data_IF_348192597583
#
_entry.id   IF_348192597583
#
_cell.length_a   1.000
_cell.length_b   1.000
_cell.length_c   1.000
_cell.angle_alpha   90.00
_cell.angle_beta   90.00
_cell.angle_gamma   90.00
#
_symmetry.space_group_name_H-M   'P 1'
#
loop_
_entity.id
_entity.type
_entity.pdbx_description
1 polymer ?
#
# COMPACT_ATOMS: atom_id res chain seq x y z
N UNK A 1 -2.22 -59.95 -34.18
CA UNK A 1 -1.99 -58.40 -33.35
C UNK A 1 -3.08 -57.76 -33.69
N UNK A 2 -3.61 -57.42 -32.43
CA UNK A 2 -4.77 -55.91 -32.20
C UNK A 2 -5.04 -56.41 -30.70
N UNK A 3 -4.70 -54.73 -30.23
CA UNK A 3 -4.57 -54.28 -28.92
C UNK A 3 -5.64 -53.78 -28.35
N UNK A 4 -6.25 -55.09 -27.51
CA UNK A 4 -7.28 -54.57 -26.13
C UNK A 4 -6.59 -53.83 -25.45
N UNK A 5 -6.39 -52.84 -25.11
CA UNK A 5 -5.95 -51.93 -23.85
C UNK A 5 -6.64 -51.83 -22.94
N UNK A 6 -6.39 -52.55 -21.54
CA UNK A 6 -7.30 -53.00 -20.11
C UNK A 6 -7.77 -51.35 -20.28
N UNK A 7 -8.85 -51.09 -20.09
CA UNK A 7 -9.13 -49.80 -19.41
C UNK A 7 -9.02 -49.75 -17.70
N UNK A 8 -7.66 -49.52 -17.75
CA UNK A 8 -7.48 -49.29 -16.08
C UNK A 8 -8.20 -47.63 -16.48
N UNK A 9 -9.49 -48.05 -15.29
CA UNK A 9 -10.20 -46.75 -14.76
C UNK A 9 -9.47 -46.25 -13.44
N UNK A 10 -8.08 -45.10 -13.64
CA UNK A 10 -7.63 -44.39 -13.00
C UNK A 10 -8.20 -43.18 -12.47
N UNK A 11 -9.41 -44.18 -11.38
CA UNK A 11 -9.73 -42.97 -10.27
C UNK A 11 -8.82 -41.75 -9.21
N UNK A 12 -8.70 -40.61 -10.79
CA UNK A 12 -8.23 -39.60 -10.36
C UNK A 12 -9.04 -38.75 -9.21
N UNK A 13 -9.14 -39.10 -7.93
CA UNK A 13 -9.36 -38.63 -6.82
C UNK A 13 -8.92 -36.78 -6.98
N UNK A 14 -9.41 -35.91 -8.13
CA UNK A 14 -9.39 -34.65 -7.85
C UNK A 14 -9.47 -33.97 -6.58
N UNK A 15 -8.73 -33.86 -5.95
CA UNK A 15 -8.79 -33.05 -4.48
C UNK A 15 -8.96 -31.97 -4.91
N UNK A 16 -10.56 -31.01 -4.45
CA UNK A 16 -10.77 -29.64 -4.50
C UNK A 16 -9.88 -29.44 -2.87
N UNK A 17 -9.51 -28.54 -3.24
CA UNK A 17 -8.85 -27.78 -1.70
C UNK A 17 -10.40 -27.27 -1.48
N UNK A 18 -10.45 -27.45 -0.04
CA UNK A 18 -11.87 -26.43 0.41
C UNK A 18 -11.93 -25.14 0.27
N UNK A 19 -10.25 -24.06 0.40
CA UNK A 19 -10.72 -22.67 0.16
C UNK A 19 -10.95 -22.78 -1.62
N UNK A 20 -11.22 -23.58 -2.02
CA UNK A 20 -11.64 -23.07 -3.81
C UNK A 20 -12.70 -23.09 -3.73
N UNK A 21 -13.61 -23.80 -2.55
CA UNK A 21 -15.16 -23.55 -2.56
C UNK A 21 -15.15 -22.36 -1.73
N UNK A 22 -14.40 -21.74 -0.93
CA UNK A 22 -14.38 -20.67 -0.49
C UNK A 22 -14.03 -19.22 -1.08
N UNK A 23 -13.38 -19.76 -2.68
CA UNK A 23 -13.55 -18.41 -3.47
C UNK A 23 -15.10 -17.64 -3.40
N UNK A 24 -15.26 -16.42 -2.62
CA UNK A 24 -16.59 -15.74 -2.70
C UNK A 24 -16.48 -15.37 -4.22
N UNK A 25 -17.42 -16.46 -4.61
CA UNK A 25 -18.41 -15.99 -5.90
C UNK A 25 -19.04 -15.01 -6.42
N UNK A 26 -18.03 -13.97 -6.64
CA UNK A 26 -18.89 -12.90 -6.90
C UNK A 26 -19.61 -13.29 -8.44
N UNK A 27 -21.44 -13.66 -7.94
CA UNK A 27 -22.25 -13.29 -9.49
C UNK A 27 -21.28 -12.54 -10.58
N UNK A 28 -21.33 -12.35 -11.84
CA UNK A 28 -21.38 -11.21 -12.41
C UNK A 28 -22.08 -10.09 -11.75
N UNK A 29 -22.93 -9.98 -11.57
CA UNK A 29 -24.14 -8.78 -10.91
C UNK A 29 -23.27 -8.15 -9.28
N UNK A 30 -22.61 -9.07 -8.79
CA UNK A 30 -21.83 -8.62 -7.47
C UNK A 30 -20.40 -8.44 -7.34
N UNK A 31 -19.93 -8.57 -8.84
CA UNK A 31 -18.61 -8.27 -9.01
C UNK A 31 -19.01 -6.86 -9.65
N UNK A 32 -20.34 -6.04 -9.62
CA UNK A 32 -20.48 -4.65 -9.69
C UNK A 32 -20.28 -4.02 -8.52
N UNK A 33 -19.64 -5.10 -7.50
CA UNK A 33 -18.10 -3.74 -6.87
C UNK A 33 -17.41 -3.05 -7.63
N UNK A 34 -16.92 -3.69 -8.73
CA UNK A 34 -16.62 -2.69 -9.67
C UNK A 34 -18.11 -2.14 -9.69
N UNK A 35 -18.56 -1.05 -9.72
CA UNK A 35 -19.75 -0.21 -9.24
C UNK A 35 -19.25 0.33 -10.88
N UNK A 36 -20.35 -0.56 -12.10
CA UNK A 36 -20.44 0.56 -13.00
C UNK A 36 -20.10 1.69 -12.68
N UNK A 37 -19.07 2.49 -13.23
CA UNK A 37 -18.24 3.75 -13.49
C UNK A 37 -19.26 4.48 -13.97
N UNK A 38 -20.55 5.57 -12.58
CA UNK A 38 -21.66 6.22 -13.39
C UNK A 38 -20.58 6.95 -14.69
N UNK A 39 -21.57 6.78 -15.65
CA UNK A 39 -20.92 7.31 -16.76
C UNK A 39 -20.22 8.46 -16.62
N UNK A 40 -19.05 8.51 -16.68
CA UNK A 40 -17.74 9.15 -15.87
C UNK A 40 -17.97 10.82 -16.53
N UNK A 41 -18.97 11.22 -15.65
CA UNK A 41 -19.58 13.00 -15.45
C UNK A 41 -18.26 13.66 -16.55
N UNK A 42 -18.12 13.40 -17.56
CA UNK A 42 -16.90 14.30 -17.72
C UNK A 42 -17.30 14.53 -19.58
N UNK A 43 -16.79 15.56 -19.89
CA UNK A 43 -16.74 16.39 -21.19
C UNK A 43 -16.17 15.05 -21.96
N UNK A 44 -16.89 14.86 -23.43
CA UNK A 44 -15.98 13.79 -24.58
C UNK A 44 -14.79 14.89 -25.05
N UNK A 45 -14.50 16.06 -24.65
CA UNK A 45 -13.94 16.83 -25.07
C UNK A 45 -12.13 15.72 -25.14
N UNK A 46 -11.59 16.00 -26.05
CA UNK A 46 -10.44 15.33 -25.92
C UNK A 46 -9.31 15.90 -25.16
N UNK A 47 -8.38 15.97 -24.79
CA UNK A 47 -7.40 16.76 -24.14
C UNK A 47 -5.56 15.75 -24.27
N UNK A 48 -4.79 17.18 -23.48
CA UNK A 48 -3.40 16.47 -23.68
C UNK A 48 -2.93 16.75 -22.47
N UNK A 49 -3.54 17.92 -21.87
CA UNK A 49 -3.12 18.56 -20.53
C UNK A 49 -4.12 19.12 -19.77
N UNK A 50 -4.05 19.92 -18.59
CA UNK A 50 -5.24 19.62 -17.62
C UNK A 50 -5.93 21.28 -17.94
N UNK A 51 -5.04 22.03 -18.62
CA UNK A 51 -5.35 23.18 -19.14
C UNK A 51 -6.27 23.64 -20.29
N UNK A 52 -6.12 22.66 -21.23
CA UNK A 52 -6.79 22.43 -21.67
C UNK A 52 -8.75 21.41 -21.86
N UNK A 53 -8.66 21.69 -20.72
CA UNK A 53 -10.23 21.62 -19.64
C UNK A 53 -10.05 22.56 -18.76
N UNK A 54 -11.85 22.65 -19.03
CA UNK A 54 -12.69 24.09 -18.19
C UNK A 54 -12.54 23.38 -16.80
N UNK A 55 -13.19 24.68 -15.94
CA UNK A 55 -12.81 24.84 -14.46
C UNK A 55 -13.78 23.27 -14.44
N UNK A 56 -13.27 22.99 -13.00
CA UNK A 56 -13.95 21.51 -12.32
C UNK A 56 -13.09 20.08 -12.95
N UNK A 57 -12.60 20.57 -13.98
CA UNK A 57 -12.35 19.10 -15.08
C UNK A 57 -10.54 18.89 -14.54
N UNK A 58 -10.01 17.67 -15.15
CA UNK A 58 -8.64 17.09 -15.29
C UNK A 58 -8.63 16.68 -16.52
N UNK A 59 -7.30 16.42 -17.05
CA UNK A 59 -7.32 15.65 -17.93
C UNK A 59 -6.88 14.48 -17.97
N UNK A 60 -7.27 13.26 -18.48
CA UNK A 60 -7.08 12.01 -18.25
C UNK A 60 -6.47 11.87 -19.19
N UNK A 61 -4.46 12.25 -19.07
CA UNK A 61 -3.75 11.41 -19.79
C UNK A 61 -3.76 10.49 -20.69
N UNK A 62 -4.48 9.37 -19.81
CA UNK A 62 -4.27 7.44 -20.29
C UNK A 62 -5.25 7.90 -21.69
N UNK A 63 -7.09 8.20 -21.02
CA UNK A 63 -8.05 8.06 -22.53
C UNK A 63 -7.85 9.67 -23.08
N UNK A 64 -7.21 10.50 -22.99
CA UNK A 64 -6.78 11.98 -22.97
C UNK A 64 -8.49 12.12 -23.73
N UNK A 65 -8.86 12.69 -21.99
CA UNK A 65 -10.24 12.81 -22.09
C UNK A 65 -10.74 14.05 -21.31
N UNK A 66 -11.47 14.80 -20.50
CA UNK A 66 -11.62 15.92 -19.71
C UNK A 66 -12.79 15.36 -19.19
N UNK A 67 -12.04 14.79 -17.47
CA UNK A 67 -13.25 14.32 -16.63
C UNK A 67 -13.28 15.51 -15.07
N UNK A 68 -14.16 14.85 -14.81
CA UNK A 68 -14.39 15.80 -13.60
C UNK A 68 -13.51 15.66 -12.54
N UNK A 69 -13.12 16.77 -11.68
CA UNK A 69 -12.11 16.38 -10.31
C UNK A 69 -12.84 15.42 -9.27
N UNK A 70 -11.74 14.84 -9.18
CA UNK A 70 -12.67 13.80 -7.61
C UNK A 70 -12.55 14.47 -6.30
N UNK A 71 -14.06 14.40 -5.59
CA UNK A 71 -13.95 14.54 -4.18
C UNK A 71 -13.45 13.47 -3.27
N UNK A 72 -13.70 13.82 -2.42
CA UNK A 72 -12.58 12.76 -0.98
C UNK A 72 -13.35 11.11 -1.14
N UNK A 73 -11.96 10.61 -0.65
CA UNK A 73 -12.38 9.19 -1.11
C UNK A 73 -12.11 8.70 -2.48
N UNK A 74 -13.08 9.38 -3.37
CA UNK A 74 -12.78 8.93 -4.63
C UNK A 74 -11.26 8.34 -4.86
N UNK A 75 -11.30 7.52 -6.10
CA UNK A 75 -9.98 7.00 -6.63
C UNK A 75 -9.32 7.82 -7.75
N UNK A 76 -8.23 8.08 -7.37
CA UNK A 76 -7.32 8.84 -7.78
C UNK A 76 -6.01 8.46 -8.16
N UNK A 77 -4.90 8.96 -9.70
CA UNK A 77 -3.72 8.55 -9.29
C UNK A 77 -2.54 9.47 -9.10
N UNK A 78 -3.22 11.24 -9.43
CA UNK A 78 -2.43 12.33 -9.18
C UNK A 78 -2.95 12.90 -8.10
N UNK A 79 -2.85 14.22 -7.68
CA UNK A 79 -3.00 15.17 -6.95
C UNK A 79 -3.91 16.09 -8.14
N UNK A 80 -3.60 16.16 -9.27
CA UNK A 80 -4.00 17.05 -10.29
C UNK A 80 -6.00 16.34 -10.18
N UNK A 81 -6.49 15.50 -9.84
CA UNK A 81 -7.24 14.77 -10.36
C UNK A 81 -8.41 15.13 -8.77
N UNK A 82 -8.03 15.73 -7.94
CA UNK A 82 -8.48 15.78 -6.78
C UNK A 82 -8.99 17.86 -7.08
N UNK A 83 -10.24 17.61 -6.14
CA UNK A 83 -10.85 18.98 -5.93
C UNK A 83 -9.62 19.96 -5.17
N UNK A 84 -9.80 21.12 -5.12
CA UNK A 84 -9.17 22.14 -4.37
C UNK A 84 -8.77 21.75 -2.98
N UNK A 85 -7.95 21.63 -1.89
CA UNK A 85 -7.57 21.33 -0.87
C UNK A 85 -7.27 19.55 -0.49
N UNK A 86 -7.42 18.64 -1.18
CA UNK A 86 -7.31 17.72 -1.10
C UNK A 86 -6.14 17.02 -2.21
N UNK A 87 -5.53 16.18 -2.23
CA UNK A 87 -4.25 15.75 -2.66
C UNK A 87 -4.57 13.78 -2.76
N UNK A 88 -3.87 13.30 -3.65
CA UNK A 88 -3.91 11.53 -3.82
C UNK A 88 -3.26 10.89 -3.05
N UNK A 89 -3.48 10.69 -1.99
CA UNK A 89 -2.78 9.68 -0.88
C UNK A 89 -3.30 8.13 -0.57
N UNK A 90 -2.39 7.23 -0.93
CA UNK A 90 -2.48 6.29 -1.11
C UNK A 90 -4.35 5.66 -2.17
N UNK A 91 -3.65 5.99 -3.14
CA UNK A 91 -4.71 5.89 -4.15
C UNK A 91 -6.54 6.84 -3.99
N UNK A 92 -6.57 7.33 -3.26
CA UNK A 92 -7.54 8.48 -2.64
C UNK A 92 -7.27 9.86 -2.42
N UNK A 93 -8.26 10.45 -3.08
CA UNK A 93 -8.43 11.98 -2.65
C UNK A 93 -8.37 12.10 -1.00
N UNK A 94 -7.60 12.63 -0.29
CA UNK A 94 -7.76 12.91 1.02
C UNK A 94 -7.30 14.42 1.43
N UNK A 95 -7.79 14.90 2.66
CA UNK A 95 -7.07 16.40 2.96
C UNK A 95 -5.61 16.78 2.90
N UNK A 96 -4.98 17.53 2.39
CA UNK A 96 -3.79 17.33 2.73
C UNK A 96 -3.29 17.87 4.08
N UNK A 97 -2.57 16.88 4.68
CA UNK A 97 -1.94 17.04 5.64
C UNK A 97 -0.52 18.22 5.74
N UNK A 98 -0.36 19.30 6.55
CA UNK A 98 0.54 20.15 6.30
C UNK A 98 1.83 20.17 6.84
N UNK A 99 2.52 20.44 6.06
CA UNK A 99 3.81 19.86 6.59
C UNK A 99 4.42 19.86 7.71
N UNK A 100 5.68 19.19 8.37
CA UNK A 100 6.13 18.94 9.38
C UNK A 100 5.24 18.29 10.38
N UNK A 101 4.04 17.39 10.41
CA UNK A 101 3.02 16.92 10.95
C UNK A 101 3.16 15.59 10.37
N UNK A 102 3.19 14.72 11.55
CA UNK A 102 2.69 13.13 11.28
C UNK A 102 1.56 12.92 9.98
N UNK A 103 1.92 11.97 9.02
CA UNK A 103 1.86 11.72 7.85
C UNK A 103 1.58 12.97 6.43
N UNK A 104 2.28 14.12 7.04
CA UNK A 104 2.35 14.99 5.84
C UNK A 104 3.20 14.29 4.96
N UNK A 105 2.96 14.93 3.52
CA UNK A 105 4.12 14.90 2.70
C UNK A 105 5.75 15.52 2.83
N UNK A 106 6.49 14.52 2.82
CA UNK A 106 7.94 15.19 3.01
C UNK A 106 9.31 14.43 1.72
N UNK A 107 10.51 15.18 1.81
CA UNK A 107 10.98 14.50 0.77
C UNK A 107 12.44 14.25 1.53
N UNK A 108 12.60 15.14 2.39
CA UNK A 108 13.88 14.98 3.67
C UNK A 108 13.33 14.74 4.99
N UNK A 109 14.40 14.42 5.77
CA UNK A 109 14.16 14.46 7.47
C UNK A 109 13.26 15.59 8.13
N UNK A 110 14.75 16.69 7.30
CA UNK A 110 14.09 18.27 7.86
C UNK A 110 13.01 18.72 7.50
N UNK A 111 11.99 18.23 6.54
CA UNK A 111 10.81 18.60 5.98
C UNK A 111 9.87 17.86 7.44
N UNK A 112 10.40 17.35 8.21
CA UNK A 112 9.04 16.59 9.30
C UNK A 112 9.71 16.95 11.05
N UNK A 113 8.68 17.14 11.89
CA UNK A 113 9.39 17.34 13.46
C UNK A 113 10.73 16.61 13.48
N UNK A 114 10.99 17.17 14.38
CA UNK A 114 12.63 16.23 15.18
C UNK A 114 12.83 14.67 15.85
N UNK A 115 11.18 14.76 16.17
CA UNK A 115 10.90 13.02 16.56
C UNK A 115 10.29 12.34 15.82
N UNK A 116 10.60 12.98 14.56
CA UNK A 116 10.45 12.33 12.80
C UNK A 116 11.32 12.00 12.31
N UNK A 117 11.05 10.64 11.06
CA UNK A 117 11.59 10.83 9.99
C UNK A 117 11.06 10.56 8.53
N UNK A 118 11.53 10.82 7.40
CA UNK A 118 10.80 10.83 6.06
C UNK A 118 11.40 9.47 5.49
N UNK A 119 9.47 8.70 6.09
CA UNK A 119 10.01 7.19 5.19
C UNK A 119 8.54 6.66 4.24
N UNK A 120 8.96 5.48 3.49
CA UNK A 120 7.64 5.52 2.85
C UNK A 120 6.38 4.56 3.72
N UNK A 121 4.65 4.73 3.69
CA UNK A 121 4.16 4.00 3.66
C UNK A 121 2.84 3.77 2.77
N UNK A 122 3.22 2.56 1.97
CA UNK A 122 2.35 2.40 1.04
C UNK A 122 2.54 2.85 -0.25
N UNK A 123 4.19 3.18 -0.57
CA UNK A 123 4.81 3.77 -1.41
C UNK A 123 4.74 5.45 -1.60
N UNK A 124 4.28 6.14 -0.93
CA UNK A 124 3.96 7.37 -0.58
C UNK A 124 4.97 8.13 0.54
N UNK A 125 5.56 9.06 0.44
CA UNK A 125 6.76 9.48 1.42
C UNK A 125 6.26 10.54 1.89
N UNK A 126 5.88 10.48 3.23
CA UNK A 126 5.60 10.93 4.74
C UNK A 126 6.47 10.71 6.08
N UNK A 127 6.08 11.98 7.04
CA UNK A 127 6.39 12.11 7.84
C UNK A 127 5.97 11.01 8.90
N UNK A 128 6.52 10.19 9.61
CA UNK A 128 6.42 9.00 10.41
C UNK A 128 7.38 8.88 12.22
N UNK A 129 6.67 8.64 12.92
CA UNK A 129 7.00 9.07 14.27
C UNK A 129 8.71 7.93 14.20
N UNK A 130 9.81 8.14 15.06
CA UNK A 130 10.88 7.67 14.95
C UNK A 130 10.45 6.31 16.18
N UNK A 131 11.21 4.97 16.05
CA UNK A 131 10.55 4.00 16.78
C UNK A 131 11.08 4.43 18.18
N UNK A 132 10.34 4.07 19.33
CA UNK A 132 10.91 4.27 20.50
C UNK A 132 11.50 3.23 21.17
N UNK A 133 11.69 3.34 22.11
CA UNK A 133 12.33 1.82 22.59
C UNK A 133 11.45 0.55 23.01
N UNK A 134 12.17 -0.60 23.15
CA UNK A 134 11.39 -2.21 22.13
C UNK A 134 10.34 -2.19 21.68
N UNK A 135 9.63 -1.18 20.22
CA UNK A 135 9.73 -1.40 19.12
C UNK A 135 10.21 -2.23 18.29
N UNK A 136 9.86 -3.20 16.63
CA UNK A 136 10.29 -3.34 15.81
C UNK A 136 11.01 -2.78 14.92
N UNK A 137 12.14 -2.71 14.39
CA UNK A 137 13.05 -1.96 14.08
C UNK A 137 13.75 -3.04 13.04
N UNK A 138 13.04 -4.09 12.54
CA UNK A 138 13.74 -5.09 11.59
C UNK A 138 13.18 -4.13 9.98
N UNK A 139 14.65 -3.78 9.52
CA UNK A 139 14.48 -3.46 7.85
C UNK A 139 14.87 -4.51 7.00
N UNK A 140 14.38 -5.31 5.75
CA UNK A 140 14.45 -6.17 5.17
C UNK A 140 15.71 -5.55 4.68
N UNK A 141 16.81 -6.55 3.85
CA UNK A 141 18.02 -6.07 3.02
C UNK A 141 17.54 -5.87 1.85
N UNK A 142 16.14 -5.73 1.12
CA UNK A 142 15.65 -4.95 0.29
C UNK A 142 14.53 -5.72 -0.63
N UNK A 143 14.14 -5.42 -1.87
CA UNK A 143 13.06 -5.81 -2.12
C UNK A 143 12.18 -4.72 -2.65
N UNK A 144 10.66 -5.66 -2.81
CA UNK A 144 9.38 -4.89 -2.78
C UNK A 144 8.29 -4.42 -1.00
N UNK A 145 8.98 -5.77 -0.39
CA UNK A 145 8.66 -5.26 0.77
C UNK A 145 9.48 -3.68 1.64
N UNK A 146 10.41 -3.77 1.15
CA UNK A 146 11.07 -2.32 1.75
C UNK A 146 11.01 -0.84 1.23
N UNK A 147 10.53 -1.06 -0.48
CA UNK A 147 10.52 -0.19 -1.27
C UNK A 147 9.17 0.53 -1.21
N UNK A 148 7.94 -0.32 -0.38
CA UNK A 148 6.39 0.02 0.00
C UNK A 148 6.50 0.30 0.98
N UNK A 149 7.19 -0.01 2.27
CA UNK A 149 6.81 0.47 3.99
C UNK A 149 8.69 0.41 3.70
N UNK A 150 8.82 1.70 4.71
CA UNK A 150 9.96 1.99 5.38
C UNK A 150 9.53 2.36 6.67
N UNK A 151 10.59 1.23 7.51
CA UNK A 151 10.45 2.22 9.41
C UNK A 151 11.17 3.20 9.19
N UNK A 152 11.08 4.09 10.24
CA UNK A 152 11.58 5.33 10.84
C UNK A 152 13.17 4.74 11.60
N UNK A 153 14.34 5.82 12.11
CA UNK A 153 15.21 5.11 12.75
C UNK A 153 14.57 5.13 13.80
N UNK A 154 15.18 4.14 15.19
CA UNK A 154 15.08 4.56 16.53
C UNK A 154 15.54 5.56 16.96
N UNK A 155 14.66 6.36 17.87
CA UNK A 155 14.80 7.76 18.61
C UNK A 155 16.46 7.51 19.03
N UNK A 156 16.76 9.04 19.11
CA UNK A 156 18.14 9.66 19.64
C UNK A 156 18.66 8.78 20.68
N UNK A 157 19.52 8.37 20.77
CA UNK A 157 20.33 7.25 21.83
C UNK A 157 19.98 5.87 21.74
N UNK A 158 19.23 5.14 20.81
CA UNK A 158 18.54 3.94 20.61
C UNK A 158 19.63 3.15 19.52
N UNK A 159 19.74 2.32 19.91
CA UNK A 159 20.49 0.99 18.44
C UNK A 159 19.36 -0.30 17.92
N UNK A 160 18.96 -0.41 17.04
CA UNK A 160 18.18 -1.51 16.48
C UNK A 160 19.48 -2.59 16.91
N UNK A 161 18.93 -3.43 17.47
CA UNK A 161 19.41 -4.95 18.17
C UNK A 161 19.07 -5.98 18.04
N UNK A 162 19.26 -7.17 18.31
CA UNK A 162 18.76 -8.23 18.56
C UNK A 162 18.82 -8.48 19.85
N UNK A 163 17.74 -8.95 20.38
CA UNK A 163 17.69 -9.06 21.68
C UNK A 163 17.99 -10.30 21.72
N UNK A 164 19.20 -11.06 22.81
CA UNK A 164 19.41 -12.24 22.58
C UNK A 164 18.71 -12.95 23.64
N UNK A 165 18.37 -14.22 23.57
CA UNK A 165 17.36 -14.63 24.34
C UNK A 165 18.12 -15.04 25.64
N UNK A 166 17.78 -15.09 26.62
CA UNK A 166 17.81 -15.40 28.24
C UNK A 166 17.30 -16.56 28.00
N UNK A 167 18.00 -17.36 28.24
CA UNK A 167 18.01 -18.84 28.62
C UNK A 167 16.62 -19.84 28.56
N UNK A 168 16.66 -20.29 27.77
CA UNK A 168 15.96 -21.45 27.76
C UNK A 168 14.07 -21.40 27.86
N UNK A 169 13.64 -20.25 26.98
CA UNK A 169 12.27 -20.14 27.14
C UNK A 169 11.77 -20.99 25.83
N UNK A 170 10.63 -22.02 26.13
CA UNK A 170 9.93 -22.82 24.94
C UNK A 170 9.89 -21.74 23.74
N UNK A 171 10.01 -23.04 22.59
CA UNK A 171 10.46 -22.78 21.22
C UNK A 171 8.79 -22.15 20.52
N UNK A 172 8.78 -21.47 21.08
CA UNK A 172 7.08 -20.29 20.37
C UNK A 172 7.49 -20.05 19.34
N UNK A 173 6.66 -21.02 18.12
CA UNK A 173 6.90 -19.87 16.23
C UNK A 173 6.14 -18.76 16.16
N UNK A 174 7.42 -17.97 16.85
CA UNK A 174 7.35 -16.38 16.46
C UNK A 174 7.68 -15.87 14.95
N UNK A 175 6.92 -15.73 13.90
CA UNK A 175 7.10 -15.20 13.20
C UNK A 175 8.02 -13.62 13.49
N UNK A 176 8.01 -13.28 14.50
CA UNK A 176 8.40 -11.60 14.99
C UNK A 176 10.20 -11.95 14.85
N UNK A 177 10.56 -10.72 14.13
CA UNK A 177 12.02 -10.48 13.82
C UNK A 177 12.27 -9.94 15.32
N UNK A 178 12.89 -10.37 16.34
CA UNK A 178 13.59 -9.85 17.85
C UNK A 178 14.43 -8.91 17.68
N UNK A 179 14.66 -8.17 16.46
CA UNK A 179 15.07 -6.96 16.48
C UNK A 179 14.26 -5.63 17.34
N UNK A 180 14.71 -4.99 17.89
CA UNK A 180 14.31 -3.93 18.49
C UNK A 180 15.50 -3.01 18.98
N UNK A 181 14.25 -1.63 18.69
CA UNK A 181 15.32 -0.58 19.40
C UNK A 181 15.75 -0.80 21.01
N UNK A 182 16.86 -0.77 21.19
CA UNK A 182 17.46 -0.71 22.88
C UNK A 182 18.58 0.40 22.80
N UNK A 183 18.58 0.97 24.16
CA UNK A 183 19.54 1.30 24.31
C UNK A 183 20.82 1.11 24.44
N UNK A 184 22.43 1.17 23.71
CA UNK A 184 23.63 0.72 23.33
C UNK A 184 24.46 -0.38 24.96
N UNK A 185 24.61 -1.77 24.32
CA UNK A 185 25.34 -2.36 25.46
C UNK A 185 26.74 -1.70 26.06
N UNK A 186 26.97 -1.43 27.50
CA UNK A 186 28.33 -1.22 27.11
C UNK A 186 28.96 -2.02 27.32
#
# INVERSE_FOLDING_TARGET
>A
MLCRADVLRWESEGHIWAWMLSMPYNKPEDAAGLTRTAPLKGSTATCDHDRACGRGLFCDRHFGLCMTLRHEWQLCRKDSQCVRGLGCMYGRCQHIIPGGLEGSRCQQDEDCAPSMCCARHHGEMICKPKLPAGESCFIPDGGLAFSINQLCPCQEGLVCGFDLPQREKAFVYSHSSDWKCSAPAV
#
